data_IF_380330781012
#
_entry.id   IF_380330781012
#
_cell.length_a   1.000
_cell.length_b   1.000
_cell.length_c   1.000
_cell.angle_alpha   90.00
_cell.angle_beta   90.00
_cell.angle_gamma   90.00
#
_symmetry.space_group_name_H-M   'P 1'
#
loop_
_entity.id
_entity.type
_entity.pdbx_description
1 polymer ?
#
# COMPACT_ATOMS: atom_id res chain seq x y z
N UNK A 1 3.28 4.97 22.36
CA UNK A 1 3.89 4.23 21.26
C UNK A 1 3.67 3.71 20.20
N UNK A 2 4.44 4.71 18.97
CA UNK A 2 3.74 3.68 17.48
C UNK A 2 5.12 2.82 17.26
N UNK A 3 4.95 1.90 16.85
CA UNK A 3 6.63 1.03 15.86
C UNK A 3 7.04 1.50 14.73
N UNK A 4 8.04 2.04 14.75
CA UNK A 4 8.75 2.57 13.67
C UNK A 4 8.89 0.73 12.48
N UNK A 5 8.33 0.79 11.47
CA UNK A 5 8.36 0.00 10.24
C UNK A 5 9.40 0.17 9.76
N UNK A 6 10.50 -0.79 9.74
CA UNK A 6 11.80 -0.45 9.61
C UNK A 6 12.17 -1.44 8.41
N UNK A 7 11.87 -1.66 7.41
CA UNK A 7 11.64 -2.68 6.59
C UNK A 7 13.57 -3.07 6.48
N UNK A 8 14.17 -4.50 6.69
CA UNK A 8 15.27 -4.86 6.26
C UNK A 8 15.84 -4.34 5.49
N UNK A 9 17.42 -3.74 5.15
CA UNK A 9 18.29 -3.51 3.60
C UNK A 9 18.28 -4.57 2.83
N UNK A 10 18.11 -6.00 3.53
CA UNK A 10 18.30 -6.95 2.59
C UNK A 10 16.75 -7.49 1.86
N UNK A 11 15.62 -6.72 2.36
CA UNK A 11 14.74 -7.15 1.44
C UNK A 11 14.76 -5.85 0.12
N UNK A 12 14.98 -4.66 -0.16
CA UNK A 12 14.74 -4.14 -0.72
C UNK A 12 14.90 -4.32 -2.18
N UNK A 13 15.36 -5.36 -2.11
CA UNK A 13 15.19 -6.83 -3.78
C UNK A 13 14.32 -7.77 -3.91
N UNK A 14 13.58 -8.08 -3.01
CA UNK A 14 12.36 -8.99 -2.19
C UNK A 14 11.18 -8.66 -2.71
N UNK A 15 10.46 -9.84 -3.73
CA UNK A 15 8.98 -9.38 -3.80
C UNK A 15 8.58 -9.36 -2.08
N UNK A 16 7.63 -8.70 -1.41
CA UNK A 16 7.60 -9.26 -0.07
C UNK A 16 5.84 -8.77 -0.18
N UNK A 17 4.72 -9.54 0.42
CA UNK A 17 3.11 -9.47 0.62
C UNK A 17 2.81 -8.78 1.69
N UNK A 18 2.33 -7.28 1.65
CA UNK A 18 1.82 -6.53 2.75
C UNK A 18 0.51 -6.81 2.62
N UNK A 19 -0.42 -6.66 3.58
CA UNK A 19 -1.79 -6.83 4.00
C UNK A 19 -2.08 -5.66 5.03
N UNK A 20 -3.39 -4.79 4.89
CA UNK A 20 -3.71 -3.96 5.35
C UNK A 20 -5.13 -3.04 5.06
N UNK A 21 -5.56 -2.30 5.61
CA UNK A 21 -6.76 -1.23 5.20
C UNK A 21 -5.98 0.28 4.85
N UNK A 22 -6.33 0.29 3.51
CA UNK A 22 -6.51 1.67 2.98
C UNK A 22 -7.08 2.73 4.18
N UNK A 23 -6.03 3.79 4.75
CA UNK A 23 -6.71 4.91 5.76
C UNK A 23 -6.74 6.13 5.13
N UNK A 24 -5.90 6.30 3.97
CA UNK A 24 -5.84 7.50 3.13
C UNK A 24 -5.67 7.95 1.89
N UNK A 25 -6.35 8.54 0.75
CA UNK A 25 -6.30 8.24 -0.29
C UNK A 25 -6.22 9.76 -0.83
N UNK A 26 -5.56 10.35 -1.78
CA UNK A 26 -5.16 11.63 -2.50
C UNK A 26 -4.71 11.25 -3.66
N UNK A 27 -5.55 11.93 -4.74
CA UNK A 27 -5.24 12.10 -6.17
C UNK A 27 -4.39 13.51 -6.54
N UNK A 28 -2.74 13.33 -6.98
CA UNK A 28 -2.19 14.80 -7.39
C UNK A 28 -2.11 14.37 -8.67
N UNK A 29 -0.26 14.03 -9.23
CA UNK A 29 -0.26 13.60 -10.29
C UNK A 29 0.03 12.19 -10.88
N UNK A 30 -1.16 11.45 -9.65
CA UNK A 30 -0.88 10.08 -9.49
C UNK A 30 -1.84 9.59 -8.34
N UNK A 31 -1.89 8.35 -8.17
CA UNK A 31 -2.50 8.26 -6.70
C UNK A 31 -1.68 7.42 -5.17
N UNK A 32 -1.79 8.35 -4.42
CA UNK A 32 -0.74 8.16 -3.22
C UNK A 32 -1.72 7.84 -2.04
N UNK A 33 -1.19 6.85 -1.57
CA UNK A 33 -2.66 5.82 -0.85
C UNK A 33 -1.68 5.71 0.11
N UNK A 34 -2.39 6.00 1.32
CA UNK A 34 -1.96 4.73 3.20
C UNK A 34 -2.04 3.87 3.58
N UNK A 35 -1.98 2.52 3.97
CA UNK A 35 -2.42 1.62 4.07
C UNK A 35 -1.94 1.05 5.71
N UNK A 36 -2.58 0.79 6.28
CA UNK A 36 -2.20 0.43 7.83
C UNK A 36 -2.37 -0.97 7.61
N UNK A 37 -1.04 -1.37 8.30
CA UNK A 37 -0.99 -3.18 8.12
C UNK A 37 -0.61 -2.86 9.81
N UNK A 38 0.04 -4.32 10.26
CA UNK A 38 0.05 -4.69 11.15
C UNK A 38 1.20 -4.26 12.18
N UNK A 39 2.19 -3.80 11.08
CA UNK A 39 3.46 -3.26 11.36
C UNK A 39 3.46 -1.99 11.28
N UNK A 40 2.47 -1.45 10.55
CA UNK A 40 2.86 0.33 10.82
C UNK A 40 1.75 0.94 9.73
N UNK A 41 2.17 1.83 9.39
CA UNK A 41 2.06 2.86 7.84
C UNK A 41 3.04 2.33 6.92
N UNK A 42 2.52 2.50 5.89
CA UNK A 42 2.95 2.07 4.33
C UNK A 42 2.55 2.97 3.29
N UNK A 43 3.41 3.64 2.65
CA UNK A 43 2.78 4.84 1.51
C UNK A 43 2.38 4.15 0.28
N UNK A 44 1.79 4.05 -0.44
CA UNK A 44 2.01 3.88 -1.73
C UNK A 44 1.48 4.65 -2.89
N UNK A 45 2.38 4.41 -3.93
CA UNK A 45 2.54 5.01 -4.82
C UNK A 45 2.17 4.49 -6.56
N UNK A 46 1.21 5.46 -7.15
CA UNK A 46 0.75 5.35 -8.31
C UNK A 46 0.83 6.09 -9.31
N UNK A 47 1.68 6.19 -10.67
CA UNK A 47 1.72 7.61 -11.10
C UNK A 47 0.74 7.31 -12.25
N UNK A 48 0.30 6.50 -12.69
CA UNK A 48 -0.58 6.45 -13.68
C UNK A 48 -1.89 5.30 -13.49
N UNK A 49 -2.39 6.06 -12.46
CA UNK A 49 -3.76 5.05 -11.64
C UNK A 49 -4.61 4.65 -12.69
N UNK A 50 -5.19 3.94 -12.69
CA UNK A 50 -6.69 3.80 -13.75
C UNK A 50 -7.59 3.59 -12.61
N UNK A 51 -8.69 3.39 -13.83
CA UNK A 51 -10.20 3.22 -13.16
C UNK A 51 -10.04 2.21 -11.87
N UNK A 52 -9.75 1.12 -12.16
CA UNK A 52 -9.80 -0.04 -11.54
C UNK A 52 -8.52 0.46 -9.96
N UNK A 53 -7.87 1.27 -10.09
CA UNK A 53 -7.25 1.68 -8.67
C UNK A 53 -7.86 2.68 -7.94
N UNK A 54 -8.42 3.68 -8.85
CA UNK A 54 -9.95 5.05 -8.16
C UNK A 54 -10.62 4.18 -7.56
N UNK A 55 -11.46 2.95 -8.57
CA UNK A 55 -12.41 2.03 -7.62
C UNK A 55 -12.08 1.57 -6.49
N UNK A 56 -10.88 0.84 -6.43
CA UNK A 56 -10.84 -0.03 -4.96
C UNK A 56 -9.40 0.58 -4.17
N UNK A 57 -8.90 1.56 -4.09
CA UNK A 57 -8.20 2.04 -3.39
C UNK A 57 -8.78 3.03 -2.50
N UNK A 58 -10.03 3.00 -1.64
CA UNK A 58 -11.06 3.75 -1.42
C UNK A 58 -10.48 3.60 0.54
N UNK A 59 -11.04 5.06 0.94
CA UNK A 59 -11.01 4.62 2.46
C UNK A 59 -11.05 3.28 3.03
N UNK A 60 -10.87 2.78 3.73
CA UNK A 60 -11.60 1.21 4.14
C UNK A 60 -11.62 -0.11 3.66
N UNK A 61 -10.49 0.15 2.05
CA UNK A 61 -10.59 -1.28 1.57
C UNK A 61 -9.43 -1.88 2.13
N UNK A 62 -9.70 -3.18 2.30
CA UNK A 62 -8.76 -4.16 2.59
C UNK A 62 -8.31 -4.63 1.33
N UNK A 63 -6.99 -4.60 1.11
CA UNK A 63 -5.94 -4.83 0.51
C UNK A 63 -4.91 -5.87 0.54
N UNK A 64 -4.54 -6.56 0.02
CA UNK A 64 -2.79 -6.87 -0.59
C UNK A 64 -2.37 -6.41 -1.22
N UNK A 65 -1.09 -5.78 -0.92
CA UNK A 65 0.16 -5.11 -2.03
C UNK A 65 1.19 -6.96 -2.34
N UNK A 66 1.80 -6.57 -3.12
CA UNK A 66 2.81 -7.29 -3.43
C UNK A 66 3.61 -6.60 -4.10
N UNK A 67 4.45 -6.48 -3.89
CA UNK A 67 5.93 -5.52 -4.66
C UNK A 67 7.48 -5.92 -4.00
N UNK A 68 7.83 -4.72 -4.23
CA UNK A 68 9.28 -4.31 -3.86
C UNK A 68 9.31 -3.05 -2.83
N UNK A 69 9.42 -3.37 -1.21
CA UNK A 69 9.42 -2.61 -0.28
C UNK A 69 10.57 -1.39 -1.29
N UNK A 70 10.18 0.35 -0.78
CA UNK A 70 11.45 0.85 -0.97
C UNK A 70 11.23 2.15 0.21
N UNK A 71 12.72 2.46 0.22
CA UNK A 71 12.08 4.08 1.15
C UNK A 71 12.49 5.22 0.57
N UNK A 72 11.99 6.14 1.16
CA UNK A 72 11.90 7.39 0.29
C UNK A 72 11.61 8.80 1.92
N UNK A 73 12.31 9.16 1.92
CA UNK A 73 12.46 10.26 3.29
C UNK A 73 11.73 9.45 4.19
N UNK A 74 12.89 8.47 4.40
CA UNK A 74 13.00 7.94 5.84
C UNK A 74 11.69 7.11 6.21
N UNK A 75 10.69 6.60 4.64
CA UNK A 75 9.66 6.06 5.56
C UNK A 75 9.57 5.12 4.64
N UNK A 76 8.73 3.66 4.47
CA UNK A 76 8.06 2.65 3.81
C UNK A 76 7.56 2.95 2.31
N UNK A 77 7.76 2.90 1.47
CA UNK A 77 6.76 2.85 0.16
C UNK A 77 6.65 1.77 -0.32
N UNK A 78 5.52 1.17 -1.69
CA UNK A 78 5.33 0.57 -2.29
C UNK A 78 5.58 1.65 -3.84
N UNK A 79 6.55 1.27 -4.54
CA UNK A 79 6.21 1.87 -6.04
C UNK A 79 5.38 0.81 -6.77
N UNK A 80 3.71 1.32 -7.59
CA UNK A 80 3.59 0.47 -8.75
C UNK A 80 3.52 -0.93 -7.91
N UNK A 81 3.22 -1.23 -6.97
CA UNK A 81 3.14 -2.50 -6.45
C UNK A 81 1.66 -3.44 -7.33
N UNK A 82 1.78 -4.61 -7.06
CA UNK A 82 0.24 -5.34 -7.49
C UNK A 82 -0.42 -5.34 -6.25
N UNK A 83 -1.74 -4.93 -6.79
CA UNK A 83 -2.17 -4.86 -5.41
C UNK A 83 -4.05 -6.00 -5.35
N UNK A 84 -4.11 -6.64 -4.87
CA UNK A 84 -4.82 -8.01 -4.92
C UNK A 84 -5.65 -7.13 -3.99
N UNK A 85 -7.19 -7.23 -4.49
CA UNK A 85 -8.54 -6.68 -3.91
C UNK A 85 -8.35 -8.49 -2.55
N UNK A 86 -8.39 -8.07 -1.27
CA UNK A 86 -9.44 -8.95 -0.70
C UNK A 86 -10.89 -9.03 -1.12
N UNK A 87 -11.57 -10.26 -1.27
CA UNK A 87 -12.56 -9.90 -1.13
C UNK A 87 -13.51 -9.61 0.03
N UNK A 88 -13.53 -8.38 0.44
CA UNK A 88 -14.93 -8.37 1.91
C UNK A 88 -15.79 -9.36 1.92
N UNK A 89 -15.47 -9.80 3.07
CA UNK A 89 -16.91 -10.57 3.72
C UNK A 89 -17.68 -9.62 3.45
N UNK A 90 -18.50 -9.85 2.58
CA UNK A 90 -19.83 -8.67 2.44
C UNK A 90 -20.85 -9.48 1.12
N UNK A 91 -21.88 -9.87 0.66
CA UNK A 91 -22.21 -10.43 -0.29
C UNK A 91 -22.70 -9.78 -1.24
N UNK A 92 -22.36 -10.70 -2.33
CA UNK A 92 -23.06 -9.59 -3.75
C UNK A 92 -24.67 -9.39 -3.45
#
# INVERSE_FOLDING_TARGET
MIPAFSPDPADEDREVVVEGEVIWVVETKGLLTRVRTEEGIVEVRIFHPTDLHRRYLERGAEIRLIGQPRRRYGRPCFIHPRIVLQPSQGRF
#
